data_IF_054792929858
#
_entry.id   IF_054792929858
#
_cell.length_a   1.000
_cell.length_b   1.000
_cell.length_c   1.000
_cell.angle_alpha   90.00
_cell.angle_beta   90.00
_cell.angle_gamma   90.00
#
_symmetry.space_group_name_H-M   'P 1'
#
loop_
_entity.id
_entity.type
_entity.pdbx_description
1 polymer ?
#
# COMPACT_ATOMS: atom_id res chain seq x y z
N UNK A 1 -12.01 -34.91 -43.74
CA UNK A 1 -11.62 -33.44 -43.98
C UNK A 1 -10.46 -33.24 -43.32
N UNK A 2 -9.41 -32.73 -44.33
CA UNK A 2 -8.67 -32.14 -43.94
C UNK A 2 -8.76 -30.66 -44.24
N UNK A 3 -8.81 -29.63 -42.96
CA UNK A 3 -9.03 -28.21 -43.23
C UNK A 3 -7.78 -27.81 -43.81
N UNK A 4 -7.45 -27.42 -44.82
CA UNK A 4 -6.22 -26.59 -45.26
C UNK A 4 -6.33 -25.18 -45.19
N UNK A 5 -6.05 -24.16 -43.70
CA UNK A 5 -6.31 -23.47 -44.24
C UNK A 5 -5.25 -22.48 -44.96
N UNK A 6 -5.74 -21.28 -46.08
CA UNK A 6 -4.97 -20.93 -47.08
C UNK A 6 -3.64 -19.93 -46.04
N UNK A 7 -2.71 -20.08 -46.70
CA UNK A 7 -1.49 -18.46 -46.33
C UNK A 7 -2.48 -17.33 -46.15
N UNK A 8 -3.06 -16.95 -46.87
CA UNK A 8 -3.83 -15.64 -46.88
C UNK A 8 -4.41 -15.68 -45.35
N UNK A 9 -4.97 -16.78 -45.23
CA UNK A 9 -5.95 -16.73 -43.28
C UNK A 9 -4.79 -16.86 -42.29
N UNK A 10 -3.68 -17.60 -42.74
CA UNK A 10 -2.35 -17.47 -41.34
C UNK A 10 -1.93 -16.17 -41.83
N UNK A 11 -1.45 -15.37 -42.52
CA UNK A 11 -1.50 -13.80 -42.65
C UNK A 11 -1.82 -13.09 -41.93
N UNK A 12 -3.80 -12.87 -41.86
CA UNK A 12 -4.45 -12.45 -41.68
C UNK A 12 -4.57 -12.84 -39.78
N UNK A 13 -4.28 -14.00 -39.43
CA UNK A 13 -4.43 -14.29 -38.12
C UNK A 13 -2.93 -13.89 -37.76
N UNK A 14 -1.62 -13.59 -38.42
CA UNK A 14 -0.28 -13.49 -37.85
C UNK A 14 -0.72 -11.63 -37.57
N UNK A 15 -1.06 -10.92 -38.57
CA UNK A 15 -1.05 -9.94 -38.21
C UNK A 15 -2.36 -9.18 -37.23
N UNK A 16 -3.41 -9.84 -36.77
CA UNK A 16 -4.61 -9.89 -35.87
C UNK A 16 -3.54 -10.20 -34.69
N UNK A 17 -3.07 -11.18 -34.39
CA UNK A 17 -1.76 -11.93 -33.50
C UNK A 17 -0.92 -11.20 -33.26
N UNK A 18 -0.38 -10.10 -34.10
CA UNK A 18 0.43 -9.63 -33.75
C UNK A 18 0.00 -8.03 -33.88
N UNK A 19 -1.64 -7.58 -33.81
CA UNK A 19 -1.99 -6.52 -33.37
C UNK A 19 -2.42 -6.68 -32.13
N UNK A 20 -1.93 -7.24 -30.90
CA UNK A 20 -1.94 -6.91 -29.96
C UNK A 20 -1.81 -5.59 -29.31
N UNK A 21 -2.93 -4.75 -29.61
CA UNK A 21 -3.13 -3.48 -29.20
C UNK A 21 -3.22 -3.30 -27.20
N UNK A 22 -2.11 -2.95 -26.67
CA UNK A 22 -1.98 -2.62 -25.44
C UNK A 22 -3.09 -1.79 -24.94
N UNK A 23 -4.19 -2.34 -24.20
CA UNK A 23 -5.13 -0.89 -23.32
C UNK A 23 -4.67 -0.09 -22.78
N UNK A 24 -5.34 0.83 -22.44
CA UNK A 24 -4.95 2.11 -22.14
C UNK A 24 -5.62 1.90 -20.50
N UNK A 25 -5.02 2.38 -19.37
CA UNK A 25 -5.06 2.11 -18.13
C UNK A 25 -4.80 3.29 -17.33
N UNK A 26 -5.47 3.57 -16.89
CA UNK A 26 -5.47 4.32 -15.49
C UNK A 26 -4.72 3.87 -14.16
N UNK A 27 -4.41 4.09 -13.51
CA UNK A 27 -3.80 3.28 -12.30
C UNK A 27 -3.82 4.65 -11.20
N UNK A 28 -4.48 4.79 -10.23
CA UNK A 28 -4.55 5.59 -9.29
C UNK A 28 -4.19 5.49 -8.11
N UNK A 29 -3.19 5.71 -7.33
CA UNK A 29 -2.79 5.46 -5.96
C UNK A 29 -2.30 6.89 -5.22
N UNK A 30 -2.89 6.87 -4.45
CA UNK A 30 -3.09 9.05 -3.69
C UNK A 30 -2.18 8.60 -2.47
N UNK A 31 -1.89 7.30 -1.57
CA UNK A 31 -1.54 7.44 -0.48
C UNK A 31 0.37 7.78 -0.46
N UNK A 32 0.75 9.32 0.25
CA UNK A 32 2.02 9.48 0.29
C UNK A 32 3.04 8.60 1.35
N UNK A 33 3.06 7.03 1.18
CA UNK A 33 3.78 6.10 1.67
C UNK A 33 4.73 5.21 0.58
N UNK A 34 5.80 5.25 1.06
CA UNK A 34 6.79 4.09 -0.03
C UNK A 34 6.07 2.93 0.30
N UNK A 35 5.84 2.32 0.84
CA UNK A 35 5.48 0.79 1.28
C UNK A 35 3.96 0.33 0.85
N UNK A 36 3.61 1.51 -0.01
CA UNK A 36 2.11 1.72 -0.54
C UNK A 36 2.72 1.49 -2.06
N UNK A 37 3.25 2.38 -2.37
CA UNK A 37 3.70 2.77 -3.62
C UNK A 37 4.68 1.19 -4.37
N UNK A 38 5.24 1.01 -3.38
CA UNK A 38 6.70 -0.17 -3.88
C UNK A 38 6.02 -1.52 -4.87
N UNK A 39 4.90 -1.99 -4.11
CA UNK A 39 3.97 -3.27 -4.93
C UNK A 39 3.58 -2.69 -5.93
N UNK A 40 2.63 -1.39 -5.89
CA UNK A 40 1.98 -0.87 -7.35
C UNK A 40 2.87 -0.38 -8.41
N UNK A 41 4.00 -0.18 -8.28
CA UNK A 41 5.35 0.09 -9.16
C UNK A 41 5.80 -1.37 -9.97
N UNK A 42 6.09 -2.26 -9.36
CA UNK A 42 6.20 -3.55 -9.96
C UNK A 42 4.92 -3.15 -10.92
N UNK A 43 3.54 -3.59 -10.86
CA UNK A 43 2.46 -3.76 -11.43
C UNK A 43 2.31 -3.26 -12.72
N UNK A 44 2.81 -1.71 -12.18
CA UNK A 44 2.13 -0.87 -13.59
C UNK A 44 3.31 -0.72 -14.37
N UNK A 45 5.01 -0.82 -13.85
CA UNK A 45 5.74 -1.34 -14.57
C UNK A 45 5.86 -2.56 -15.87
N UNK A 46 5.30 -3.74 -15.06
CA UNK A 46 5.16 -4.94 -15.63
C UNK A 46 4.06 -4.86 -16.84
N UNK A 47 2.95 -4.24 -16.70
CA UNK A 47 2.13 -3.64 -17.44
C UNK A 47 2.42 -3.02 -18.74
N UNK A 48 3.10 -1.69 -18.35
CA UNK A 48 3.84 -1.06 -19.18
C UNK A 48 5.04 -1.30 -20.14
N UNK A 49 5.78 -2.56 -19.99
CA UNK A 49 6.54 -3.52 -20.76
C UNK A 49 6.25 -4.47 -21.27
N UNK A 50 4.95 -5.05 -20.82
CA UNK A 50 3.59 -6.04 -22.05
C UNK A 50 2.98 -5.27 -22.98
N UNK A 51 3.24 -3.63 -23.09
CA UNK A 51 3.04 -2.78 -24.47
C UNK A 51 1.76 -2.17 -23.67
N UNK A 52 0.93 -2.38 -22.52
CA UNK A 52 -0.29 -1.09 -22.20
C UNK A 52 -0.04 0.35 -22.11
N UNK A 53 -0.96 1.68 -22.70
CA UNK A 53 -0.47 2.27 -22.08
C UNK A 53 -0.74 3.03 -20.64
N UNK A 54 0.06 3.24 -20.15
CA UNK A 54 -0.32 3.31 -18.57
C UNK A 54 -0.32 4.68 -18.49
N UNK A 55 -1.38 5.22 -17.99
CA UNK A 55 -1.14 6.56 -16.86
C UNK A 55 -1.44 6.54 -15.58
N UNK A 56 -0.25 6.85 -14.97
CA UNK A 56 -0.13 6.80 -13.17
C UNK A 56 -0.26 7.82 -12.35
N UNK A 57 -1.42 7.89 -11.62
CA UNK A 57 -1.09 9.03 -10.32
C UNK A 57 -0.51 8.77 -8.98
N UNK A 58 0.76 8.95 -8.94
CA UNK A 58 1.48 8.43 -7.87
C UNK A 58 1.95 9.61 -7.47
N UNK A 59 2.27 9.28 -5.99
CA UNK A 59 3.18 10.27 -5.11
C UNK A 59 4.40 10.17 -5.35
N UNK A 60 5.06 9.19 -5.62
CA UNK A 60 6.28 8.46 -5.80
C UNK A 60 6.34 8.02 -7.36
N UNK A 61 6.56 9.06 -8.40
CA UNK A 61 7.15 8.86 -9.75
C UNK A 61 8.31 8.17 -10.16
N UNK A 62 8.50 7.39 -10.95
CA UNK A 62 9.89 6.88 -11.37
C UNK A 62 10.82 8.26 -12.02
N UNK A 63 11.92 7.66 -11.82
CA UNK A 63 12.88 8.72 -12.34
C UNK A 63 13.51 7.82 -13.10
N UNK A 64 14.09 8.78 -13.86
CA UNK A 64 14.66 8.37 -15.50
C UNK A 64 14.60 6.87 -15.86
N UNK A 65 13.09 6.72 -16.18
CA UNK A 65 12.40 5.51 -16.60
C UNK A 65 12.71 5.92 -18.63
N UNK A 66 12.81 4.44 -19.37
CA UNK A 66 12.67 4.10 -20.30
C UNK A 66 11.53 3.60 -21.55
N UNK A 67 9.70 3.79 -20.84
CA UNK A 67 9.03 3.41 -20.71
C UNK A 67 8.08 4.74 -21.75
N UNK A 68 8.33 4.76 -22.84
CA UNK A 68 7.38 5.71 -23.62
C UNK A 68 6.15 5.63 -23.79
N UNK A 69 5.54 4.36 -23.47
CA UNK A 69 3.82 4.50 -22.99
C UNK A 69 3.47 4.49 -21.35
N UNK A 70 4.28 5.32 -20.88
CA UNK A 70 3.93 5.76 -19.46
C UNK A 70 3.65 6.92 -19.43
N UNK A 71 2.73 7.51 -19.01
CA UNK A 71 2.30 8.94 -18.43
C UNK A 71 2.37 8.61 -16.70
N UNK A 72 3.00 9.37 -16.25
CA UNK A 72 3.34 9.92 -14.50
C UNK A 72 2.56 11.21 -14.25
N UNK A 73 1.48 11.19 -13.42
CA UNK A 73 1.17 12.73 -12.84
C UNK A 73 1.98 12.56 -11.40
N UNK A 74 2.58 12.86 -11.04
CA UNK A 74 3.30 13.66 -10.21
C UNK A 74 2.07 14.12 -9.13
N UNK A 75 2.11 13.51 -7.58
CA UNK A 75 1.12 13.86 -7.06
C UNK A 75 2.20 13.80 -5.73
N UNK A 76 3.96 14.64 -5.65
CA UNK A 76 4.59 14.01 -4.97
C UNK A 76 4.17 15.27 -3.47
N UNK A 77 3.83 16.35 -3.74
CA UNK A 77 3.40 17.28 -3.52
C UNK A 77 2.52 16.99 -1.83
N UNK A 78 1.79 16.14 -2.08
CA UNK A 78 1.13 15.19 -0.67
C UNK A 78 1.69 14.60 0.24
N UNK A 79 3.45 14.69 -0.20
CA UNK A 79 3.82 14.56 1.21
C UNK A 79 4.18 15.36 2.01
N UNK A 80 4.45 16.37 1.65
CA UNK A 80 4.68 17.77 2.37
C UNK A 80 3.80 18.58 2.63
N UNK A 81 2.21 17.98 2.11
CA UNK A 81 1.26 18.64 2.70
C UNK A 81 0.89 17.40 3.95
N UNK A 82 1.18 16.10 4.04
CA UNK A 82 0.45 15.34 4.48
C UNK A 82 1.70 15.72 5.45
N UNK A 83 3.03 15.79 6.05
CA UNK A 83 3.77 16.45 6.96
C UNK A 83 3.44 17.49 7.71
N UNK A 84 3.00 18.51 7.05
CA UNK A 84 2.45 19.25 7.73
C UNK A 84 1.39 19.41 8.35
N UNK A 85 0.43 18.48 7.70
CA UNK A 85 -0.89 18.36 8.78
C UNK A 85 -0.97 17.37 9.93
N UNK A 86 -0.03 16.96 9.81
CA UNK A 86 1.00 15.97 10.93
C UNK A 86 1.20 16.49 11.88
N UNK A 87 2.17 17.44 11.55
CA UNK A 87 2.90 18.28 12.71
C UNK A 87 1.66 19.44 13.44
N UNK A 88 0.54 19.54 12.57
CA UNK A 88 -1.04 20.47 12.82
C UNK A 88 -1.86 19.67 14.25
N UNK A 89 -1.62 18.13 13.50
CA UNK A 89 -2.66 17.23 14.28
C UNK A 89 -1.65 16.19 15.00
N UNK A 90 -0.75 16.22 15.51
CA UNK A 90 -0.26 15.28 16.42
C UNK A 90 -0.36 14.32 17.41
N UNK A 91 -1.13 15.26 18.25
CA UNK A 91 -2.76 14.61 18.68
C UNK A 91 -2.95 13.19 18.05
N UNK A 92 -3.56 13.73 17.24
CA UNK A 92 -4.89 12.62 16.62
C UNK A 92 -3.36 11.29 15.53
N UNK A 93 -2.53 11.88 15.57
CA UNK A 93 -1.25 10.65 14.95
C UNK A 93 -0.70 9.94 15.69
N UNK A 94 0.06 10.33 17.10
CA UNK A 94 0.15 9.87 17.89
C UNK A 94 -1.04 8.67 18.54
N UNK A 95 -2.34 9.39 18.34
CA UNK A 95 -3.52 8.43 18.87
C UNK A 95 -3.78 7.59 17.78
N UNK A 96 -3.65 7.52 16.43
CA UNK A 96 -3.92 6.39 15.53
C UNK A 96 -2.51 5.22 15.76
N UNK A 97 -1.63 5.65 16.09
CA UNK A 97 -0.04 4.67 16.21
C UNK A 97 -0.33 3.93 17.66
N UNK A 98 -0.77 4.52 18.41
CA UNK A 98 -0.89 3.65 19.87
C UNK A 98 -1.79 2.27 19.06
N UNK A 99 -1.29 1.15 19.84
CA UNK A 99 -1.77 -0.01 19.82
C UNK A 99 -3.52 0.06 20.47
N UNK A 100 -4.57 -0.08 19.48
CA UNK A 100 -6.07 0.42 20.56
C UNK A 100 -6.50 -1.20 21.53
N UNK A 101 -6.81 -0.52 22.50
CA UNK A 101 -8.32 -1.14 23.06
C UNK A 101 -9.31 -1.28 22.36
N UNK A 102 -10.20 -2.44 22.69
CA UNK A 102 -11.70 -2.20 21.96
C UNK A 102 -12.35 -0.94 21.58
N UNK A 103 -12.46 -0.05 23.16
CA UNK A 103 -13.14 1.29 22.32
C UNK A 103 -12.23 2.12 21.65
N UNK A 104 -11.11 1.71 21.75
CA UNK A 104 -9.86 3.06 21.01
C UNK A 104 -10.42 2.92 19.44
N UNK A 105 -10.32 1.55 19.23
CA UNK A 105 -10.70 0.82 17.67
C UNK A 105 -11.72 1.73 17.08
N UNK A 106 -13.02 1.75 17.82
CA UNK A 106 -14.18 2.80 17.20
C UNK A 106 -13.21 4.71 16.92
N UNK A 107 -12.99 4.54 17.66
CA UNK A 107 -12.22 6.63 18.11
C UNK A 107 -11.29 6.31 16.96
N UNK A 108 -10.53 5.79 16.86
CA UNK A 108 -9.67 5.57 15.57
C UNK A 108 -9.98 5.51 14.27
N UNK A 109 -11.03 4.88 14.20
CA UNK A 109 -11.68 4.93 12.50
C UNK A 109 -12.02 6.17 12.66
N UNK A 110 -12.66 7.10 13.17
CA UNK A 110 -12.88 8.46 13.22
C UNK A 110 -12.04 9.61 12.93
N UNK A 111 -10.46 9.28 13.68
CA UNK A 111 -9.07 9.86 12.96
C UNK A 111 -8.93 9.37 11.37
N UNK A 112 -8.84 8.46 11.73
CA UNK A 112 -8.38 7.24 10.36
C UNK A 112 -8.93 8.00 8.73
N UNK A 113 -10.55 8.67 9.36
CA UNK A 113 -11.44 8.48 8.11
C UNK A 113 -10.75 10.08 7.59
N UNK A 114 -10.64 10.82 9.22
CA UNK A 114 -10.68 12.50 8.57
C UNK A 114 -9.64 12.39 7.89
N UNK A 115 -8.08 11.82 7.93
CA UNK A 115 -6.93 11.41 7.73
C UNK A 115 -7.19 11.77 6.14
N UNK A 116 -7.68 10.52 5.92
CA UNK A 116 -7.81 9.56 4.44
C UNK A 116 -8.60 11.05 3.73
N UNK A 117 -10.01 11.39 4.35
CA UNK A 117 -10.70 12.59 3.64
C UNK A 117 -10.04 13.43 3.08
N UNK A 118 -9.04 14.16 4.21
CA UNK A 118 -8.00 15.36 3.90
C UNK A 118 -6.71 14.58 2.70
N UNK A 119 -6.48 14.00 2.73
CA UNK A 119 -5.43 13.44 1.87
C UNK A 119 -5.95 13.45 0.42
N UNK A 120 -7.14 12.48 0.47
CA UNK A 120 -7.89 12.55 -1.17
C UNK A 120 -8.19 13.85 -1.80
N UNK A 121 -9.43 14.82 -0.44
CA UNK A 121 -9.64 16.14 -1.10
C UNK A 121 -8.27 17.05 -1.59
N UNK A 122 -7.62 17.13 -0.90
CA UNK A 122 -6.03 17.53 -0.81
C UNK A 122 -5.36 17.42 -2.98
N UNK A 123 -5.49 15.82 -2.96
CA UNK A 123 -4.96 15.52 -4.24
C UNK A 123 -5.92 15.53 -5.12
N UNK A 124 -7.15 15.91 -5.14
CA UNK A 124 -7.71 16.07 -6.18
C UNK A 124 -7.84 17.77 -6.16
N UNK A 125 -7.21 18.34 -6.22
CA UNK A 125 -6.92 19.54 -5.83
C UNK A 125 -5.67 20.39 -6.48
N UNK A 126 -4.85 19.32 -6.50
CA UNK A 126 -3.58 18.97 -7.58
C UNK A 126 -3.52 19.36 -8.89
N UNK A 127 -2.73 19.92 -9.80
CA UNK A 127 -2.62 20.29 -11.04
C UNK A 127 -2.55 19.48 -11.74
N UNK A 128 -1.32 18.29 -11.32
CA UNK A 128 -1.43 17.06 -12.01
C UNK A 128 -2.49 16.30 -12.20
N UNK A 129 -3.68 15.91 -11.38
CA UNK A 129 -5.16 15.52 -11.09
C UNK A 129 -5.96 16.60 -12.45
N UNK A 130 -5.98 17.67 -12.43
CA UNK A 130 -6.39 18.43 -13.30
C UNK A 130 -5.97 18.24 -14.56
N UNK A 131 -4.68 18.37 -14.80
CA UNK A 131 -4.26 17.41 -16.10
C UNK A 131 -4.06 16.03 -16.90
N UNK A 132 -4.94 15.15 -15.98
CA UNK A 132 -5.43 14.38 -16.09
C UNK A 132 -6.63 14.62 -16.42
N UNK A 133 -7.49 15.11 -16.23
CA UNK A 133 -8.64 15.35 -16.70
C UNK A 133 -9.14 16.51 -17.85
N UNK A 134 -8.08 16.95 -17.70
CA UNK A 134 -8.24 18.14 -18.96
C UNK A 134 -7.83 17.42 -20.40
N UNK A 135 -6.84 16.69 -20.18
CA UNK A 135 -5.98 15.60 -21.40
C UNK A 135 -6.33 14.04 -21.93
N UNK A 136 -7.20 13.69 -20.76
CA UNK A 136 -7.74 12.72 -21.08
C UNK A 136 -9.58 12.59 -21.48
N UNK A 137 -10.07 11.28 -22.53
CA UNK A 137 -11.32 11.25 -22.50
C UNK A 137 -11.79 9.80 -22.15
N UNK A 138 -10.86 8.79 -22.32
CA UNK A 138 -11.64 7.75 -21.76
C UNK A 138 -10.11 6.80 -21.34
N UNK A 139 -10.92 5.59 -20.86
CA UNK A 139 -9.63 4.38 -20.06
C UNK A 139 -10.28 3.18 -20.52
N UNK A 140 -9.78 2.28 -20.90
CA UNK A 140 -10.25 0.71 -20.51
C UNK A 140 -10.72 -0.15 -19.35
N UNK A 141 -9.91 0.52 -18.20
CA UNK A 141 -9.83 0.47 -17.45
C UNK A 141 -8.99 1.09 -16.07
N UNK A 142 -9.68 1.34 -14.89
CA UNK A 142 -9.01 2.04 -14.05
C UNK A 142 -8.68 1.51 -12.69
N UNK A 143 -7.45 1.02 -12.55
CA UNK A 143 -7.31 0.42 -11.19
C UNK A 143 -7.00 1.36 -10.40
N UNK A 144 -7.07 1.18 -9.00
CA UNK A 144 -7.53 2.02 -7.62
C UNK A 144 -7.10 1.48 -6.73
N UNK A 145 -6.17 2.23 -5.63
CA UNK A 145 -5.44 1.53 -4.86
C UNK A 145 -6.69 1.66 -3.85
N UNK A 146 -7.44 0.49 -3.20
CA UNK A 146 -8.68 0.11 -2.97
C UNK A 146 -8.39 0.22 -0.71
N UNK A 147 -8.27 1.12 -0.33
CA UNK A 147 -8.38 1.32 0.91
C UNK A 147 -9.28 2.55 1.24
N UNK A 148 -9.69 3.28 0.23
CA UNK A 148 -10.52 4.32 0.35
C UNK A 148 -11.54 4.31 -0.78
N UNK A 149 -12.80 5.30 -0.87
CA UNK A 149 -13.89 5.16 -1.80
C UNK A 149 -13.48 6.06 -3.02
N UNK A 150 -12.74 7.20 -2.55
CA UNK A 150 -13.01 8.77 -3.51
C UNK A 150 -12.21 8.39 -4.47
N UNK A 151 -10.65 7.37 -4.46
CA UNK A 151 -10.62 7.45 -5.94
C UNK A 151 -11.32 6.60 -6.72
N UNK A 152 -12.20 5.57 -6.25
CA UNK A 152 -13.04 4.73 -7.32
C UNK A 152 -13.88 5.64 -7.99
N UNK A 153 -14.06 7.31 -7.74
CA UNK A 153 -14.97 7.83 -8.53
C UNK A 153 -13.94 8.31 -10.01
N UNK A 154 -12.95 8.23 -10.14
CA UNK A 154 -12.36 8.08 -11.63
C UNK A 154 -12.79 7.28 -12.56
N UNK A 155 -13.05 5.78 -11.87
CA UNK A 155 -13.56 4.82 -12.92
C UNK A 155 -15.40 5.10 -13.56
N UNK A 156 -15.75 6.12 -12.44
CA UNK A 156 -16.90 6.34 -12.91
C UNK A 156 -17.11 8.05 -14.17
N UNK A 157 -16.25 8.45 -13.35
CA UNK A 157 -16.12 9.39 -14.12
C UNK A 157 -15.53 9.17 -15.75
N UNK A 158 -14.99 8.33 -16.00
CA UNK A 158 -14.36 7.76 -17.12
C UNK A 158 -14.99 6.41 -17.54
N UNK A 159 -16.08 6.00 -17.08
CA UNK A 159 -17.34 4.87 -17.44
C UNK A 159 -16.53 3.68 -17.92
N UNK A 160 -15.24 3.54 -16.81
CA UNK A 160 -14.78 2.30 -17.15
C UNK A 160 -14.96 1.32 -16.20
N UNK A 161 -14.38 0.33 -16.51
CA UNK A 161 -13.95 -1.02 -15.49
C UNK A 161 -13.25 -0.67 -14.19
N UNK A 162 -13.89 -1.07 -13.11
CA UNK A 162 -12.78 -0.57 -11.40
C UNK A 162 -12.66 -1.86 -11.10
N UNK A 163 -11.24 -1.73 -11.64
CA UNK A 163 -10.33 -3.26 -10.63
C UNK A 163 -9.66 -1.78 -9.55
N UNK A 164 -9.94 -2.92 -8.04
CA UNK A 164 -9.26 -2.52 -7.01
C UNK A 164 -8.12 -3.25 -7.08
N UNK A 165 -7.27 -2.57 -6.18
CA UNK A 165 -5.27 -3.30 -5.43
C UNK A 165 -5.25 -2.66 -4.36
N UNK A 166 -5.31 -3.82 -3.34
CA UNK A 166 -4.39 -3.18 -2.15
C UNK A 166 -2.72 -3.59 -1.90
N UNK A 167 -2.27 -2.61 -1.61
CA UNK A 167 -0.62 -3.34 -0.94
C UNK A 167 -0.68 -4.17 0.39
N UNK A 168 -1.69 -4.53 0.53
CA UNK A 168 -1.27 -5.09 1.78
C UNK A 168 -3.30 -5.72 1.47
N UNK A 169 -3.82 -6.39 2.67
CA UNK A 169 -5.62 -6.99 2.88
C UNK A 169 -6.27 -5.87 2.75
N UNK A 170 -7.43 -5.86 2.10
CA UNK A 170 -8.60 -5.19 2.00
C UNK A 170 -9.27 -4.77 3.54
N UNK A 171 -9.46 -3.41 3.36
CA UNK A 171 -10.77 -3.91 4.96
C UNK A 171 -12.04 -4.54 4.30
N UNK A 172 -12.92 -4.37 5.66
CA UNK A 172 -13.97 -5.41 5.52
C UNK A 172 -14.56 -4.55 4.85
N UNK A 173 -15.17 -3.23 4.90
CA UNK A 173 -15.87 -2.09 3.57
C UNK A 173 -15.24 -2.67 2.07
N UNK A 174 -14.14 -2.86 1.93
CA UNK A 174 -13.69 -3.16 0.64
C UNK A 174 -13.80 -4.28 0.13
N UNK A 175 -13.87 -5.53 0.94
CA UNK A 175 -14.03 -6.80 0.43
C UNK A 175 -15.94 -6.73 0.73
N UNK A 176 -16.52 -5.80 1.37
CA UNK A 176 -18.18 -6.11 1.09
C UNK A 176 -18.13 -5.85 -0.47
N UNK A 177 -17.63 -4.49 -0.82
CA UNK A 177 -18.04 -3.83 -2.00
C UNK A 177 -17.83 -5.26 -3.19
N UNK A 178 -17.04 -6.13 -3.03
CA UNK A 178 -16.73 -7.17 -4.04
C UNK A 178 -17.54 -8.34 -4.05
N UNK A 179 -18.27 -8.15 -2.93
CA UNK A 179 -19.46 -9.31 -2.73
C UNK A 179 -18.81 -10.37 -1.60
N UNK A 180 -17.69 -10.28 -1.31
CA UNK A 180 -16.49 -11.38 0.01
C UNK A 180 -17.21 -10.94 1.37
N UNK A 181 -18.40 -11.24 1.75
CA UNK A 181 -18.72 -10.96 3.09
C UNK A 181 -18.07 -11.70 3.85
N UNK A 182 -17.06 -11.35 4.62
CA UNK A 182 -16.58 -12.15 6.09
C UNK A 182 -17.74 -12.43 7.17
N UNK A 183 -17.85 -13.57 7.87
CA UNK A 183 -18.27 -13.87 8.98
C UNK A 183 -17.36 -12.78 9.92
N UNK A 184 -17.50 -11.96 10.93
CA UNK A 184 -17.07 -11.47 11.94
C UNK A 184 -16.84 -12.28 12.96
N UNK A 185 -17.46 -13.21 13.28
CA UNK A 185 -17.19 -14.29 14.40
C UNK A 185 -15.99 -15.06 14.05
N UNK A 186 -15.77 -15.40 13.00
CA UNK A 186 -14.50 -16.67 12.62
C UNK A 186 -13.23 -15.84 12.19
N UNK A 187 -13.64 -14.60 11.28
CA UNK A 187 -12.44 -13.84 10.51
C UNK A 187 -12.95 -11.98 11.04
N UNK A 188 -12.65 -12.18 12.38
CA UNK A 188 -12.31 -10.54 12.71
C UNK A 188 -11.69 -9.48 11.52
N UNK A 189 -12.34 -8.58 11.92
CA UNK A 189 -11.85 -7.20 10.77
C UNK A 189 -10.10 -6.87 11.43
N UNK A 190 -9.28 -6.75 10.48
CA UNK A 190 -7.71 -6.58 10.78
C UNK A 190 -7.50 -5.52 11.68
N UNK A 191 -8.26 -4.37 12.32
CA UNK A 191 -8.32 -3.26 13.04
C UNK A 191 -8.70 -3.79 14.02
N UNK A 192 -9.27 -4.71 14.34
CA UNK A 192 -9.70 -5.29 15.93
C UNK A 192 -8.93 -6.11 16.89
N UNK A 193 -8.81 -5.70 18.03
CA UNK A 193 -7.43 -6.23 19.07
C UNK A 193 -7.77 -7.56 19.16
N UNK A 194 -7.72 -8.21 18.23
CA UNK A 194 -7.88 -10.05 18.30
C UNK A 194 -6.96 -10.51 18.41
N UNK A 195 -6.57 -11.40 18.93
CA UNK A 195 -4.96 -12.45 18.61
C UNK A 195 -5.50 -13.21 17.09
N UNK A 196 -4.77 -14.49 16.95
CA UNK A 196 -5.34 -15.00 15.39
C UNK A 196 -5.82 -16.60 16.01
N UNK A 197 -5.89 -16.94 17.08
CA UNK A 197 -6.32 -17.75 17.45
C UNK A 197 -7.30 -17.68 18.87
N UNK A 198 -7.81 -18.82 19.23
CA UNK A 198 -8.53 -18.93 20.54
C UNK A 198 -9.74 -17.65 20.82
N UNK A 199 -10.71 -17.80 19.71
CA UNK A 199 -11.75 -16.42 20.52
C UNK A 199 -12.48 -16.87 21.53
N UNK A 200 -12.91 -16.25 22.59
CA UNK A 200 -13.43 -15.97 23.71
C UNK A 200 -14.75 -15.40 22.65
N UNK A 201 -15.76 -15.82 23.92
CA UNK A 201 -17.14 -15.38 23.29
C UNK A 201 -16.89 -13.73 23.46
N UNK A 202 -16.51 -12.56 24.51
CA UNK A 202 -16.25 -11.62 24.35
C UNK A 202 -15.34 -11.19 22.92
N UNK A 203 -14.64 -12.00 22.50
CA UNK A 203 -13.51 -11.53 21.06
C UNK A 203 -14.77 -11.35 19.93
N UNK A 204 -15.22 -12.70 19.65
CA UNK A 204 -16.51 -12.69 19.09
C UNK A 204 -17.93 -11.86 19.13
N UNK A 205 -18.47 -11.24 19.94
CA UNK A 205 -19.33 -10.33 20.45
C UNK A 205 -18.76 -9.04 19.95
N UNK A 206 -17.45 -8.67 20.25
CA UNK A 206 -16.80 -7.32 20.35
C UNK A 206 -16.32 -7.24 18.67
N UNK A 207 -16.06 -8.34 18.16
CA UNK A 207 -15.66 -8.78 16.82
C UNK A 207 -16.53 -7.95 15.85
N UNK A 208 -18.39 -8.68 16.17
CA UNK A 208 -19.25 -8.87 15.71
C UNK A 208 -19.92 -6.87 16.07
N UNK A 209 -19.72 -6.59 17.04
CA UNK A 209 -20.41 -4.99 17.48
C UNK A 209 -19.65 -4.07 16.34
N UNK A 210 -18.15 -4.14 16.19
CA UNK A 210 -17.33 -3.78 15.23
C UNK A 210 -17.59 -3.45 13.79
N UNK A 211 -18.03 -4.70 13.19
CA UNK A 211 -18.38 -5.41 12.06
C UNK A 211 -19.62 -4.43 11.70
N UNK A 212 -20.56 -4.55 12.79
CA UNK A 212 -21.75 -3.44 12.40
C UNK A 212 -21.48 -2.26 12.19
N UNK A 213 -20.29 -1.60 13.14
CA UNK A 213 -20.24 -0.58 13.35
C UNK A 213 -19.33 0.30 11.78
N UNK A 214 -18.64 -0.83 11.80
CA UNK A 214 -17.86 -0.37 10.48
C UNK A 214 -18.52 -0.36 9.07
N UNK A 215 -19.77 -1.12 8.70
CA UNK A 215 -20.55 -1.05 7.69
C UNK A 215 -21.36 0.10 7.76
N UNK A 216 -22.07 0.41 8.80
CA UNK A 216 -22.81 1.67 9.05
C UNK A 216 -22.42 2.82 8.67
N UNK A 217 -20.79 3.10 9.47
CA UNK A 217 -20.11 4.28 9.61
C UNK A 217 -19.57 4.28 7.85
N UNK A 218 -19.19 3.13 7.06
CA UNK A 218 -18.75 3.15 5.64
C UNK A 218 -20.26 3.96 4.64
N UNK A 219 -21.44 3.28 5.07
CA UNK A 219 -22.02 3.55 3.73
C UNK A 219 -23.10 4.73 4.19
N UNK A 220 -23.20 5.45 5.93
CA UNK A 220 -23.86 6.09 6.59
C UNK A 220 -23.28 7.48 6.25
N UNK A 221 -22.11 7.62 6.51
CA UNK A 221 -20.54 8.18 6.66
C UNK A 221 -19.81 8.83 5.70
N UNK A 222 -18.84 8.06 5.53
CA UNK A 222 -18.07 7.87 4.70
C UNK A 222 -18.25 8.25 3.40
N UNK A 223 -18.99 7.09 2.73
CA UNK A 223 -19.93 7.18 1.07
C UNK A 223 -20.32 8.05 0.70
N UNK A 224 -21.21 9.17 1.44
CA UNK A 224 -22.27 10.33 1.54
C UNK A 224 -21.59 11.23 1.13
N UNK A 225 -20.15 11.30 2.22
CA UNK A 225 -19.05 12.41 2.44
C UNK A 225 -18.36 12.37 0.96
N UNK A 226 -17.46 11.17 0.73
CA UNK A 226 -16.85 11.18 -0.46
C UNK A 226 -17.42 11.75 -1.61
N UNK A 227 -18.69 10.73 -1.52
CA UNK A 227 -19.25 11.66 -3.19
C UNK A 227 -19.85 12.79 -3.54
N UNK A 228 -20.09 13.49 -2.29
CA UNK A 228 -20.17 15.04 -2.33
C UNK A 228 -18.69 15.61 -2.56
N UNK A 229 -17.41 15.35 -1.86
CA UNK A 229 -16.69 16.07 -2.31
C UNK A 229 -16.07 15.45 -3.21
N UNK A 230 -15.97 14.40 -4.30
CA UNK A 230 -15.70 14.25 -5.75
C UNK A 230 -16.46 15.13 -7.28
N UNK A 231 -17.86 15.18 -6.40
CA UNK A 231 -18.67 15.81 -7.43
C UNK A 231 -18.43 17.42 -7.85
N UNK A 232 -17.91 18.09 -6.49
CA UNK A 232 -17.03 19.18 -6.45
C UNK A 232 -15.57 19.47 -7.78
N UNK A 233 -15.23 18.65 -8.38
CA UNK A 233 -13.97 18.29 -8.78
C UNK A 233 -14.30 17.63 -9.85
N UNK A 234 -14.98 16.69 -10.13
CA UNK A 234 -15.67 15.13 -11.43
C UNK A 234 -16.81 16.10 -12.06
N UNK A 235 -17.76 16.91 -11.25
CA UNK A 235 -19.06 17.26 -11.64
C UNK A 235 -20.20 16.69 -10.92
N UNK A 236 -21.34 16.93 -11.28
CA UNK A 236 -22.71 16.09 -11.50
C UNK A 236 -22.71 14.78 -12.22
N UNK A 237 -22.46 14.51 -13.25
CA UNK A 237 -22.49 13.57 -14.26
C UNK A 237 -21.91 12.16 -13.91
N UNK A 238 -21.36 11.86 -13.02
CA UNK A 238 -20.91 10.87 -12.39
C UNK A 238 -22.13 10.04 -11.71
N UNK A 239 -22.07 8.62 -11.34
CA UNK A 239 -23.10 8.06 -10.58
C UNK A 239 -22.79 8.17 -9.53
N UNK A 240 -23.39 8.00 -8.84
CA UNK A 240 -23.09 8.12 -7.02
C UNK A 240 -21.88 7.16 -6.76
N UNK A 241 -21.18 7.51 -6.07
CA UNK A 241 -19.89 6.37 -5.12
C UNK A 241 -20.32 5.40 -4.96
N UNK A 242 -21.01 4.87 -4.19
CA UNK A 242 -21.50 4.02 -3.22
C UNK A 242 -22.03 3.06 -4.63
N UNK A 243 -22.54 3.35 -5.99
CA UNK A 243 -23.33 2.52 -7.19
C UNK A 243 -21.55 2.02 -7.87
N UNK A 244 -20.78 3.31 -7.59
CA UNK A 244 -19.58 3.27 -8.34
C UNK A 244 -18.41 1.74 -7.82
N UNK A 245 -18.60 1.77 -6.37
CA UNK A 245 -17.58 0.97 -5.86
C UNK A 245 -18.15 -0.14 -5.68
N UNK A 246 -19.70 -0.54 -5.89
CA UNK A 246 -19.98 -1.89 -6.26
C UNK A 246 -19.99 -2.72 -7.13
N UNK A 247 -19.59 -2.26 -8.17
CA UNK A 247 -19.36 -2.16 -9.24
C UNK A 247 -18.20 -2.68 -9.80
N UNK A 248 -17.07 -3.10 -8.94
CA UNK A 248 -15.86 -3.34 -8.61
C UNK A 248 -15.87 -4.51 -9.79
N UNK A 249 -14.98 -5.11 -10.62
CA UNK A 249 -14.72 -6.15 -11.59
C UNK A 249 -13.60 -7.05 -11.16
N UNK A 250 -12.43 -6.90 -10.31
CA UNK A 250 -11.45 -7.87 -9.69
C UNK A 250 -10.61 -6.88 -9.06
N UNK A 251 -10.66 -7.63 -7.45
CA UNK A 251 -9.85 -6.94 -6.64
C UNK A 251 -8.36 -7.95 -6.33
N UNK A 252 -7.21 -7.23 -6.38
CA UNK A 252 -5.94 -7.44 -6.09
C UNK A 252 -5.21 -7.06 -4.92
N UNK A 253 -5.03 -8.12 -4.12
CA UNK A 253 -4.43 -8.21 -3.10
C UNK A 253 -3.23 -8.40 -2.60
N UNK A 254 -2.01 -7.76 -2.67
CA UNK A 254 -0.72 -8.63 -1.93
C UNK A 254 -0.79 -9.11 -0.88
N UNK A 255 -1.38 -9.89 -1.01
CA UNK A 255 -1.13 -11.17 0.43
C UNK A 255 -0.59 -12.53 0.11
N UNK A 256 -0.14 -13.38 1.40
CA UNK A 256 0.10 -14.94 0.93
C UNK A 256 -0.83 -15.67 1.90
N UNK A 257 -1.47 -16.43 1.45
CA UNK A 257 -2.77 -17.10 1.81
C UNK A 257 -1.61 -18.01 3.16
N UNK A 258 -0.78 -18.29 2.93
CA UNK A 258 0.32 -19.11 4.09
C UNK A 258 0.28 -18.10 5.47
N UNK A 259 1.00 -17.10 5.21
CA UNK A 259 0.99 -15.91 6.21
C UNK A 259 0.24 -14.57 6.88
N UNK A 260 -1.34 -15.29 6.05
CA UNK A 260 -2.23 -14.10 6.25
C UNK A 260 -3.05 -15.09 7.37
N UNK A 261 -4.29 -14.31 8.09
CA UNK A 261 -5.20 -15.01 8.47
C UNK A 261 -5.95 -15.83 7.05
N UNK A 262 -6.35 -16.92 7.45
CA UNK A 262 -7.28 -17.88 6.80
C UNK A 262 -8.65 -17.01 6.37
N UNK A 263 -9.23 -16.30 5.27
CA UNK A 263 -10.27 -15.79 5.32
C UNK A 263 -11.23 -16.68 3.82
N UNK A 264 -12.18 -16.78 3.88
CA UNK A 264 -13.08 -16.80 2.37
C UNK A 264 -12.79 -15.90 0.87
N UNK A 265 -12.39 -15.98 0.08
CA UNK A 265 -13.01 -15.44 -1.24
C UNK A 265 -13.48 -15.41 -2.22
N UNK A 266 -13.84 -14.64 -3.01
CA UNK A 266 -14.76 -14.93 -4.08
C UNK A 266 -13.78 -15.08 -5.24
N UNK A 267 -14.02 -15.20 -6.35
CA UNK A 267 -13.67 -15.52 -7.59
C UNK A 267 -13.09 -14.42 -8.09
N UNK A 268 -13.77 -13.18 -8.02
CA UNK A 268 -13.29 -11.61 -8.12
C UNK A 268 -12.11 -11.42 -7.61
N UNK A 269 -11.90 -12.02 -6.71
CA UNK A 269 -10.43 -11.86 -5.84
C UNK A 269 -9.07 -12.38 -6.07
N UNK A 270 -8.06 -11.96 -6.19
CA UNK A 270 -6.65 -12.78 -6.99
C UNK A 270 -5.18 -11.78 -5.76
N UNK A 271 -5.38 -12.65 -4.77
CA UNK A 271 -4.05 -12.79 -4.44
C UNK A 271 -2.72 -13.01 -4.75
N UNK A 272 -1.20 -12.36 -5.01
CA UNK A 272 -0.58 -11.72 -5.59
C UNK A 272 0.76 -11.92 -4.89
N UNK A 273 0.62 -12.22 -3.51
CA UNK A 273 1.90 -11.99 -2.43
C UNK A 273 2.99 -12.43 -2.76
N UNK A 274 4.54 -11.88 -2.62
CA UNK A 274 6.01 -11.98 -3.01
C UNK A 274 6.10 -11.71 -4.55
N UNK A 275 5.60 -10.33 -4.86
CA UNK A 275 6.33 -9.69 -5.32
C UNK A 275 7.73 -9.73 -5.15
N UNK A 276 8.52 -9.68 -6.93
CA UNK A 276 10.03 -10.66 -6.78
C UNK A 276 10.34 -8.64 -7.30
N UNK A 277 10.56 -8.12 -6.70
CA UNK A 277 11.44 -6.88 -7.31
C UNK A 277 12.45 -7.33 -7.70
N UNK A 278 13.20 -6.83 -8.83
CA UNK A 278 14.65 -6.50 -9.21
C UNK A 278 15.34 -6.45 -8.07
N UNK A 279 16.74 -6.99 -7.72
CA UNK A 279 17.56 -7.61 -6.95
C UNK A 279 18.28 -6.55 -7.90
N UNK A 280 18.53 -5.19 -7.33
CA UNK A 280 18.94 -3.91 -7.63
C UNK A 280 19.85 -4.21 -6.47
N UNK A 281 21.22 -4.73 -7.21
CA UNK A 281 22.74 -4.91 -6.70
C UNK A 281 23.18 -3.52 -6.05
N UNK A 282 22.76 -2.66 -5.76
CA UNK A 282 23.25 -1.98 -5.24
C UNK A 282 24.17 -1.95 -4.06
N UNK A 283 25.34 -1.81 -4.34
CA UNK A 283 26.54 -1.98 -3.78
C UNK A 283 26.10 -1.44 -2.31
N UNK A 284 26.66 -1.74 -0.87
CA UNK A 284 26.24 -1.47 0.11
C UNK A 284 27.46 -0.67 0.31
N UNK A 285 27.03 0.68 1.04
CA UNK A 285 28.15 1.49 1.57
C UNK A 285 29.13 0.93 2.28
N UNK A 286 30.65 1.20 1.71
CA UNK A 286 31.54 0.93 1.92
C UNK A 286 32.08 0.04 3.72
N UNK A 287 31.54 1.45 4.38
CA UNK A 287 31.53 1.11 5.67
C UNK A 287 30.50 0.18 6.59
N UNK A 288 29.26 -0.22 5.70
CA UNK A 288 28.04 -1.43 6.07
C UNK A 288 29.11 -2.50 5.97
N UNK A 289 29.42 -2.49 4.19
CA UNK A 289 29.78 -3.87 3.61
C UNK A 289 31.12 -4.38 4.64
N UNK A 290 32.13 -3.45 5.01
CA UNK A 290 32.95 -3.61 5.85
C UNK A 290 32.69 -4.32 7.09
N UNK A 291 31.65 -3.84 8.07
CA UNK A 291 31.11 -3.95 9.18
C UNK A 291 30.91 -5.37 9.06
N UNK A 292 29.37 -5.75 8.03
CA UNK A 292 28.96 -6.87 7.66
C UNK A 292 29.95 -8.11 7.32
N UNK A 293 31.08 -8.28 6.88
CA UNK A 293 31.98 -9.01 5.64
C UNK A 293 33.33 -9.69 7.25
N UNK A 294 32.92 -8.64 8.19
CA UNK A 294 33.69 -8.78 9.45
C UNK A 294 32.97 -9.69 10.36
N UNK A 295 31.77 -9.79 10.09
CA UNK A 295 31.24 -10.87 11.84
C UNK A 295 31.08 -11.83 11.37
N UNK A 296 31.53 -11.77 12.49
CA UNK A 296 32.20 -13.52 13.14
C UNK A 296 30.49 -14.46 13.30
N UNK A 297 29.94 -14.11 14.38
CA UNK A 297 28.71 -14.29 14.68
C UNK A 297 27.94 -14.28 13.64
N UNK A 298 27.52 -13.64 12.80
CA UNK A 298 26.35 -13.59 12.37
C UNK A 298 25.42 -11.88 12.48
N UNK A 299 24.43 -11.72 11.56
CA UNK A 299 24.14 -10.09 11.77
C UNK A 299 22.95 -10.35 12.05
N UNK A 300 22.05 -9.64 12.83
CA UNK A 300 20.99 -8.82 13.16
C UNK A 300 20.32 -7.11 12.55
N UNK A 301 19.67 -7.29 11.32
CA UNK A 301 19.21 -6.12 10.82
C UNK A 301 17.60 -5.91 11.54
N UNK A 302 18.04 -4.36 12.31
CA UNK A 302 16.99 -3.78 12.51
C UNK A 302 16.19 -2.87 12.27
N UNK A 303 15.16 -2.54 12.11
CA UNK A 303 14.59 -0.93 11.65
C UNK A 303 13.01 -1.18 11.76
N UNK A 304 13.06 -0.07 12.29
CA UNK A 304 11.15 0.22 12.73
C UNK A 304 10.27 1.08 11.26
N UNK A 305 11.11 1.00 10.22
CA UNK A 305 10.23 1.03 8.59
C UNK A 305 10.74 2.44 8.70
N UNK A 306 10.00 2.96 7.47
CA UNK A 306 10.47 4.63 6.97
C UNK A 306 9.25 5.41 7.61
N UNK A 307 7.80 5.39 8.23
CA UNK A 307 7.06 5.60 8.55
C UNK A 307 7.25 6.30 10.12
N UNK A 308 8.03 5.35 10.99
CA UNK A 308 8.41 5.82 12.13
C UNK A 308 10.04 6.74 12.18
N UNK A 309 9.80 8.07 12.84
CA UNK A 309 10.82 8.59 13.08
C UNK A 309 11.26 8.14 14.58
N UNK A 310 12.04 7.08 14.97
CA UNK A 310 12.48 6.89 16.38
C UNK A 310 12.44 8.20 17.30
N UNK A 311 13.26 9.23 16.91
CA UNK A 311 13.37 10.02 17.83
C UNK A 311 12.06 10.75 17.69
N UNK A 312 11.15 10.92 17.50
CA UNK A 312 9.92 11.85 17.61
C UNK A 312 8.99 10.62 18.39
N UNK A 313 9.04 9.27 18.33
CA UNK A 313 7.68 8.49 19.02
C UNK A 313 8.44 7.70 20.18
N UNK A 314 9.87 7.30 20.49
CA UNK A 314 9.97 7.06 21.12
C UNK A 314 10.62 7.40 22.45
N UNK A 315 10.62 7.42 23.49
CA UNK A 315 11.17 7.87 24.62
C UNK A 315 12.74 7.89 25.13
N UNK A 316 13.43 8.68 25.81
CA UNK A 316 14.82 7.96 25.54
C UNK A 316 15.19 6.65 25.91
N UNK A 317 14.50 6.71 27.83
CA UNK A 317 14.17 5.44 28.39
C UNK A 317 13.97 3.74 26.95
N UNK A 318 13.13 4.08 26.29
CA UNK A 318 13.09 3.45 25.12
C UNK A 318 14.15 2.88 24.19
N UNK A 319 14.52 4.33 23.98
CA UNK A 319 16.08 4.17 22.88
C UNK A 319 16.97 3.66 23.81
N UNK A 320 17.26 3.94 25.57
CA UNK A 320 17.98 3.04 25.90
C UNK A 320 17.94 1.88 26.38
N UNK A 321 16.91 1.21 26.58
CA UNK A 321 16.14 -0.59 26.47
C UNK A 321 16.50 -0.92 25.32
N UNK A 322 16.71 -0.59 23.85
CA UNK A 322 17.07 -0.92 22.81
C UNK A 322 18.44 -1.38 22.49
N UNK A 323 18.95 0.39 22.67
CA UNK A 323 20.47 0.34 22.59
C UNK A 323 21.26 -0.88 23.35
N UNK A 324 20.54 -1.05 25.07
CA UNK A 324 21.26 -1.86 26.05
C UNK A 324 21.28 -3.02 25.42
N UNK A 325 20.06 -3.95 25.10
CA UNK A 325 19.34 -5.31 24.49
C UNK A 325 20.14 -5.19 23.19
N UNK A 326 20.11 -4.48 22.36
CA UNK A 326 20.77 -5.21 21.11
C UNK A 326 22.19 -4.93 21.11
N UNK A 327 23.01 -4.20 22.18
CA UNK A 327 24.74 -4.14 22.32
C UNK A 327 24.75 -4.97 23.23
N UNK A 328 24.45 -5.88 23.73
CA UNK A 328 24.68 -7.40 24.61
C UNK A 328 24.38 -8.34 24.08
N UNK A 329 23.91 -8.26 22.72
CA UNK A 329 24.05 -9.51 21.67
C UNK A 329 25.11 -9.30 20.69
N UNK A 330 25.83 -11.12 21.02
CA UNK A 330 26.59 -11.61 20.51
C UNK A 330 27.29 -11.10 19.07
N UNK A 331 25.81 -10.54 18.14
CA UNK A 331 25.71 -10.36 16.90
C UNK A 331 26.18 -9.30 16.25
N UNK A 332 26.48 -8.85 15.20
CA UNK A 332 26.79 -7.04 14.54
C UNK A 332 25.63 -6.85 14.21
N UNK A 333 24.99 -6.04 15.33
CA UNK A 333 23.90 -5.34 14.79
C UNK A 333 23.91 -4.19 13.53
N UNK A 334 22.82 -4.16 12.53
CA UNK A 334 22.78 -2.89 11.61
C UNK A 334 21.67 -2.51 12.07
N UNK A 335 21.46 -1.20 13.02
CA UNK A 335 19.92 -0.41 13.11
C UNK A 335 19.99 0.66 12.09
N UNK A 336 19.04 0.52 11.53
CA UNK A 336 18.41 1.75 10.49
C UNK A 336 17.70 2.82 12.00
N UNK A 337 19.02 3.98 12.03
CA UNK A 337 18.45 5.46 13.14
C UNK A 337 18.18 6.42 12.72
N UNK A 338 17.98 7.24 12.88
CA UNK A 338 17.21 8.65 12.25
C UNK A 338 18.59 9.69 11.93
N UNK A 339 19.13 9.27 12.62
CA UNK A 339 20.53 10.25 12.36
C UNK A 339 22.05 9.81 11.67
N UNK A 340 22.96 10.26 12.37
CA UNK A 340 23.85 9.83 11.20
C UNK A 340 24.88 9.34 12.76
N UNK A 341 24.57 10.29 13.90
CA UNK A 341 24.90 9.75 15.06
C UNK A 341 23.81 8.99 16.45
N UNK A 342 24.45 8.73 17.26
CA UNK A 342 23.93 8.13 18.28
C UNK A 342 24.91 8.01 19.78
N UNK A 343 23.99 8.40 20.56
CA UNK A 343 24.77 8.90 22.46
C UNK A 343 24.79 7.28 22.75
N UNK A 344 25.72 7.16 23.30
CA UNK A 344 26.58 6.15 23.90
C UNK A 344 26.37 4.84 23.16
N UNK A 345 26.33 4.97 21.41
CA UNK A 345 26.00 3.96 20.39
C UNK A 345 27.07 2.56 21.34
N UNK A 346 26.72 1.09 20.85
CA UNK A 346 27.51 0.20 21.21
C UNK A 346 28.42 0.12 20.13
N UNK A 347 29.60 -0.82 20.27
CA UNK A 347 30.52 -1.34 19.61
C UNK A 347 30.01 -2.34 18.29
N UNK A 348 29.38 -3.35 18.74
CA UNK A 348 28.36 -3.96 17.87
C UNK A 348 27.36 -3.30 16.77
N UNK A 349 27.12 -2.39 16.94
CA UNK A 349 26.06 -1.88 16.48
C UNK A 349 26.24 -0.54 15.50
N UNK A 350 26.25 -0.60 14.17
CA UNK A 350 26.23 0.21 13.12
C UNK A 350 24.53 0.87 12.88
N UNK A 351 25.24 2.26 13.22
CA UNK A 351 23.84 2.73 13.05
C UNK A 351 23.90 3.40 11.24
N UNK A 352 22.51 3.88 10.74
CA UNK A 352 22.81 4.79 9.36
C UNK A 352 21.44 5.23 9.41
N UNK A 353 21.18 6.44 8.60
CA UNK A 353 19.77 6.93 7.99
C UNK A 353 19.47 5.78 7.12
N UNK A 354 20.18 5.52 6.30
CA UNK A 354 19.15 4.67 4.92
C UNK A 354 20.58 3.72 4.76
N UNK A 355 19.46 2.27 4.74
CA UNK A 355 19.88 1.39 4.41
C UNK A 355 19.23 0.32 3.25
N UNK A 356 20.09 0.16 2.21
CA UNK A 356 19.46 -1.05 1.60
C UNK A 356 19.13 -2.22 2.04
N UNK A 357 17.48 -2.21 2.32
CA UNK A 357 17.51 -2.95 3.01
C UNK A 357 17.51 -4.93 2.47
N UNK A 358 17.17 -4.42 1.30
CA UNK A 358 16.81 -6.01 0.78
C UNK A 358 18.43 -6.34 0.14
N UNK A 359 19.51 -5.47 -0.17
CA UNK A 359 20.85 -6.06 0.03
C UNK A 359 21.62 -6.45 1.15
N UNK A 360 20.91 -5.49 2.19
CA UNK A 360 21.45 -6.37 3.69
C UNK A 360 20.98 -7.90 4.23
N UNK A 361 19.32 -7.46 3.85
CA UNK A 361 18.76 -8.74 3.71
C UNK A 361 19.02 -10.41 2.94
N UNK A 362 20.08 -10.05 1.79
CA UNK A 362 20.12 -10.82 0.35
C UNK A 362 21.43 -11.47 0.95
N UNK A 363 22.75 -10.56 1.29
CA UNK A 363 23.73 -11.85 1.80
C UNK A 363 23.71 -12.66 2.66
N UNK A 364 24.49 -13.63 2.49
CA UNK A 364 24.43 -15.09 3.30
C UNK A 364 26.37 -14.69 3.77
N UNK A 365 26.27 -14.90 5.45
CA UNK A 365 25.35 -15.31 5.94
C UNK A 365 24.81 -14.53 6.79
N UNK A 366 23.56 -13.97 6.96
CA UNK A 366 22.75 -13.58 7.58
C UNK A 366 21.70 -14.45 8.89
N UNK A 367 22.08 -14.58 9.71
CA UNK A 367 21.89 -15.33 10.82
C UNK A 367 20.83 -15.04 11.76
N UNK A 368 20.29 -14.10 11.71
CA UNK A 368 19.10 -13.65 12.08
C UNK A 368 18.46 -12.56 11.85
N UNK A 369 17.39 -12.53 11.43
CA UNK A 369 16.04 -11.45 10.64
C UNK A 369 15.28 -11.30 11.57
N UNK A 370 15.51 -9.83 12.71
CA UNK A 370 14.34 -9.19 13.18
C UNK A 370 13.91 -8.25 13.02
N UNK A 371 12.63 -7.90 12.08
CA UNK A 371 11.96 -7.25 11.53
C UNK A 371 10.58 -6.93 12.81
N UNK A 372 11.05 -5.94 13.36
CA UNK A 372 10.02 -5.26 14.32
C UNK A 372 9.37 -4.50 13.80
N UNK A 373 7.92 -5.41 13.18
CA UNK A 373 6.67 -4.56 12.85
C UNK A 373 5.74 -3.88 14.03
N UNK A 374 6.14 -2.99 14.74
CA UNK A 374 5.02 -2.13 15.47
C UNK A 374 3.63 -1.79 14.87
#
# INVERSE_FOLDING_TARGET
>A
MTVTLSWGALFLYCCVVLSVSGSKILFVSFTPSPSHQKPFQEIWRTLTAKGHEMHVITPNPLVNHTYANLIQYDISDVYAWAAKMNQLKKKDIKYSLQKPNFLHTFLKEFAVNRGWHAVHEYTFQLPEVKRLLDTQSSFDAVIVEWLYPTAAALAGYYRAPLIGICSLGAPTNGLDEIGNILNPVVTPDQNVPIGRSDFSFRDRLLSALYSVFIRLYYHWRIVPTEDRTVRKYLGDDIPYLGDITRNISLLLLNRNQISHRLMSVVPGIVEFGGLKYDKIVQELEPGLKHFLDNSKNGVVYFSMGAAIKQLAFLSPQQIDVFRTVLGELPYNVVWKWDNETMDEKPDNVFISSWINQTAVLGKKPLSVKFRAQL
#
